data_IF_209094578022
#
_entry.id   IF_209094578022
#
_cell.length_a   1.000
_cell.length_b   1.000
_cell.length_c   1.000
_cell.angle_alpha   90.00
_cell.angle_beta   90.00
_cell.angle_gamma   90.00
#
_symmetry.space_group_name_H-M   'P 1'
#
loop_
_entity.id
_entity.type
_entity.pdbx_description
1 polymer ?
#
# COMPACT_ATOMS: atom_id res chain seq x y z
N UNK A 1 9.07 10.04 7.14
CA UNK A 1 9.89 10.50 5.80
C UNK A 1 9.15 11.65 4.78
N UNK A 2 9.62 12.21 3.84
CA UNK A 2 9.49 13.10 3.22
C UNK A 2 8.64 12.60 2.03
N UNK A 3 7.61 13.07 1.24
CA UNK A 3 6.64 12.06 0.30
C UNK A 3 7.20 11.98 -0.98
N UNK A 4 8.24 12.64 -1.30
CA UNK A 4 8.89 12.49 -2.44
C UNK A 4 10.05 11.13 -2.47
N UNK A 5 10.59 11.10 -1.06
CA UNK A 5 11.34 9.86 -0.81
C UNK A 5 10.29 8.49 -0.69
N UNK A 6 9.37 8.70 -0.07
CA UNK A 6 8.34 7.80 0.28
C UNK A 6 7.74 7.26 -1.65
N UNK A 7 7.55 7.91 -2.66
CA UNK A 7 7.19 7.70 -4.01
C UNK A 7 8.41 7.07 -4.40
N UNK A 8 9.91 7.18 -3.69
CA UNK A 8 10.89 6.78 -4.68
C UNK A 8 10.52 5.07 -4.12
N UNK A 9 10.38 5.03 -3.09
CA UNK A 9 10.61 3.67 -2.71
C UNK A 9 9.26 2.68 -3.13
N UNK A 10 8.04 3.51 -3.41
CA UNK A 10 6.89 2.61 -3.44
C UNK A 10 7.24 2.62 -5.49
N UNK A 11 8.06 3.75 -5.80
CA UNK A 11 8.54 3.38 -7.73
C UNK A 11 9.57 2.24 -8.06
N UNK A 12 10.82 1.99 -6.58
CA UNK A 12 11.21 0.63 -6.50
C UNK A 12 10.78 -0.12 -6.78
N UNK A 13 9.86 -0.49 -5.73
CA UNK A 13 8.64 -1.45 -5.40
C UNK A 13 7.71 -1.89 -6.71
N UNK A 14 7.97 -1.48 -7.75
CA UNK A 14 7.02 -1.30 -9.18
C UNK A 14 5.66 -1.00 -8.74
N UNK A 15 5.17 -0.22 -7.82
CA UNK A 15 3.84 -0.30 -7.08
C UNK A 15 3.18 1.62 -7.54
N UNK A 16 1.98 1.20 -8.03
CA UNK A 16 1.39 2.65 -7.52
C UNK A 16 1.38 2.94 -6.28
N UNK A 17 1.20 4.63 -5.79
CA UNK A 17 -0.36 4.63 -4.61
C UNK A 17 -0.99 4.29 -4.34
N UNK A 18 -1.77 3.76 -5.68
CA UNK A 18 -3.58 3.39 -5.08
C UNK A 18 -3.31 1.87 -5.27
N UNK A 19 -2.13 1.26 -5.82
CA UNK A 19 -1.27 -0.29 -5.14
C UNK A 19 -1.27 -0.30 -3.89
N UNK A 20 -0.31 0.67 -3.47
CA UNK A 20 -0.17 0.47 -2.16
C UNK A 20 -1.01 0.73 -0.77
N UNK A 21 -1.95 1.90 -1.13
CA UNK A 21 -3.30 2.18 -0.35
C UNK A 21 -3.66 0.98 -0.03
N UNK A 22 -4.10 0.76 -1.55
CA UNK A 22 -4.54 -1.09 -1.51
C UNK A 22 -4.15 -2.22 -0.68
N UNK A 23 -3.54 -2.26 -0.58
CA UNK A 23 -2.44 -3.45 0.14
C UNK A 23 -3.03 -3.56 1.41
N UNK A 24 -2.65 -1.85 1.63
CA UNK A 24 -2.22 -1.64 3.53
C UNK A 24 -4.16 -1.23 4.02
N UNK A 25 -4.92 -1.67 2.99
CA UNK A 25 -6.14 -1.40 3.41
C UNK A 25 -6.48 0.29 3.62
N UNK A 26 -5.97 1.20 2.75
CA UNK A 26 -5.88 2.42 2.87
C UNK A 26 -7.18 3.44 1.92
N UNK A 27 -7.64 4.22 2.00
CA UNK A 27 -8.24 4.79 0.69
C UNK A 27 -7.12 5.56 -0.14
N UNK A 28 -6.96 5.67 -1.62
CA UNK A 28 -6.06 6.10 -2.18
C UNK A 28 -5.86 7.75 -2.12
N UNK A 29 -7.17 8.73 -1.82
CA UNK A 29 -6.63 9.82 -1.53
C UNK A 29 -6.05 9.86 -0.25
N UNK A 30 -6.31 9.05 0.56
CA UNK A 30 -6.04 9.46 2.07
C UNK A 30 -3.90 9.56 1.86
N UNK A 31 -3.69 8.47 1.25
CA UNK A 31 -2.11 8.37 0.70
C UNK A 31 -1.87 9.50 0.15
N UNK A 32 -2.67 9.96 -1.23
CA UNK A 32 -2.12 10.87 -2.15
C UNK A 32 -2.17 12.37 -1.07
N UNK A 33 -3.25 12.74 -0.52
CA UNK A 33 -3.12 13.80 0.68
C UNK A 33 -1.70 14.21 0.94
N UNK A 34 -0.82 13.20 1.60
CA UNK A 34 0.57 13.42 1.97
C UNK A 34 1.42 14.53 1.50
N UNK A 35 1.03 14.16 -0.17
CA UNK A 35 2.02 14.91 -1.12
C UNK A 35 1.73 16.37 -0.59
N UNK A 36 0.70 17.14 -0.27
CA UNK A 36 0.48 18.43 0.07
C UNK A 36 1.28 18.80 1.59
N UNK A 37 1.15 18.02 2.36
CA UNK A 37 1.96 17.75 4.29
C UNK A 37 3.35 17.52 3.61
N UNK A 38 3.85 17.47 2.34
CA UNK A 38 5.37 17.09 1.68
C UNK A 38 5.77 15.91 3.63
N UNK A 39 5.20 15.38 3.65
CA UNK A 39 5.72 14.10 4.82
C UNK A 39 4.62 13.19 5.05
N UNK A 40 4.77 11.42 4.91
CA UNK A 40 3.98 10.13 5.08
C UNK A 40 3.93 10.32 6.79
N UNK A 41 2.97 9.53 7.27
CA UNK A 41 3.02 8.84 8.80
C UNK A 41 3.86 7.78 8.69
N UNK A 42 4.96 7.56 10.16
CA UNK A 42 6.16 6.64 10.12
C UNK A 42 5.80 4.95 9.60
N UNK A 43 4.58 4.92 9.98
CA UNK A 43 3.97 3.27 9.86
C UNK A 43 3.97 2.64 7.81
N UNK A 44 3.81 4.18 7.33
CA UNK A 44 4.01 4.28 5.88
C UNK A 44 5.10 4.43 5.26
N UNK A 45 6.08 5.41 5.91
CA UNK A 45 7.44 5.40 5.83
C UNK A 45 8.21 3.61 6.29
N UNK A 46 7.75 3.27 7.14
CA UNK A 46 8.57 1.78 7.05
C UNK A 46 8.30 1.18 6.22
N UNK A 47 6.61 0.77 5.93
CA UNK A 47 6.27 -0.09 5.02
C UNK A 47 6.67 -0.21 3.59
N UNK A 48 6.67 1.26 3.10
CA UNK A 48 7.15 1.49 1.62
C UNK A 48 8.63 1.62 1.57
N UNK A 49 9.38 1.96 2.48
CA UNK A 49 10.89 1.22 3.03
C UNK A 49 11.05 -0.22 2.59
N UNK A 50 10.29 -0.82 3.40
CA UNK A 50 10.61 -2.56 3.48
C UNK A 50 10.16 -3.23 2.22
N UNK A 51 8.63 -2.78 1.06
CA UNK A 51 8.98 -3.09 0.15
C UNK A 51 9.47 -3.01 -1.29
N UNK A 52 10.35 -1.42 -1.01
CA UNK A 52 11.33 -0.91 -2.10
C UNK A 52 12.51 -1.75 -1.84
N UNK A 53 12.65 -2.13 -0.46
CA UNK A 53 14.23 -2.71 0.02
C UNK A 53 13.97 -4.48 -0.72
N UNK A 54 12.95 -4.87 -0.23
CA UNK A 54 12.78 -6.38 -0.89
C UNK A 54 12.91 -6.59 -2.57
N UNK A 55 12.12 -5.22 -3.26
CA UNK A 55 12.13 -5.60 -4.58
C UNK A 55 13.76 -5.37 -4.99
N UNK A 56 14.28 -4.56 -4.40
CA UNK A 56 15.58 -4.10 -4.73
C UNK A 56 16.28 -5.20 -4.89
N UNK A 57 16.12 -6.33 -3.21
CA UNK A 57 16.76 -7.98 -3.79
C UNK A 57 16.39 -8.55 -4.39
N UNK A 58 15.44 -8.24 -5.18
CA UNK A 58 14.70 -9.48 -6.38
C UNK A 58 13.69 -10.34 -5.51
N UNK A 59 13.05 -9.84 -4.11
CA UNK A 59 12.04 -10.53 -3.66
C UNK A 59 10.66 -10.57 -4.29
N UNK A 60 10.05 -11.15 -4.81
CA UNK A 60 8.41 -10.93 -4.98
C UNK A 60 7.89 -11.25 -3.74
N UNK A 61 7.55 -10.04 -3.15
CA UNK A 61 7.44 -9.46 -2.28
C UNK A 61 5.37 -9.67 -2.49
N UNK A 62 4.53 -9.46 -3.52
CA UNK A 62 3.33 -9.82 -3.80
C UNK A 62 2.84 -11.08 -3.99
N UNK A 63 4.01 -12.01 -4.06
CA UNK A 63 3.40 -13.44 -4.06
C UNK A 63 3.48 -13.87 -2.46
N UNK A 64 4.68 -13.30 -1.89
CA UNK A 64 4.86 -13.19 -0.79
C UNK A 64 3.57 -13.22 0.26
N UNK A 65 3.02 -11.65 0.04
CA UNK A 65 1.89 -11.32 0.70
C UNK A 65 0.85 -12.26 0.45
N UNK A 66 0.64 -12.17 -1.38
CA UNK A 66 -0.85 -13.45 -1.27
C UNK A 66 -0.47 -14.74 -0.27
N UNK A 67 0.54 -15.10 -0.23
CA UNK A 67 0.70 -16.83 0.19
C UNK A 67 -0.20 -16.36 1.62
N UNK A 68 -0.30 -15.42 2.52
CA UNK A 68 -0.73 -14.74 3.49
C UNK A 68 -2.06 -14.13 3.55
N UNK A 69 -2.79 -14.46 2.31
CA UNK A 69 -3.65 -13.56 2.34
C UNK A 69 -4.41 -12.28 2.36
N UNK A 70 -2.94 -11.60 1.80
CA UNK A 70 -2.69 -10.49 1.75
C UNK A 70 -2.81 -9.81 0.51
N UNK A 71 -3.64 -9.11 -0.13
CA UNK A 71 -4.06 -8.84 -2.04
C UNK A 71 -4.12 -7.48 -2.22
N UNK A 72 -4.21 -6.80 -2.82
CA UNK A 72 -4.27 -6.04 -3.59
C UNK A 72 -5.91 -6.05 -3.84
N UNK A 73 -6.48 -5.21 -2.94
CA UNK A 73 -8.15 -4.75 -3.35
C UNK A 73 -8.05 -4.15 -4.33
N UNK A 74 -8.45 -4.49 -5.97
CA UNK A 74 -8.83 -4.07 -6.75
C UNK A 74 -10.07 -3.15 -6.75
N UNK A 75 -10.03 -1.70 -6.75
CA UNK A 75 -10.97 -1.35 -6.62
C UNK A 75 -11.77 -1.27 -7.96
N UNK A 76 -13.12 -2.22 -7.58
CA UNK A 76 -13.73 -2.52 -8.78
C UNK A 76 -14.81 -0.99 -8.76
N UNK A 77 -15.04 -0.20 -9.74
CA UNK A 77 -15.94 0.88 -9.89
C UNK A 77 -16.95 0.33 -9.36
N UNK A 78 -17.53 0.81 -7.78
CA UNK A 78 -18.85 0.80 -7.27
C UNK A 78 -18.32 0.77 -5.66
N UNK A 79 -18.71 1.83 -4.68
CA UNK A 79 -18.73 2.01 -3.27
C UNK A 79 -18.80 0.43 -2.19
N UNK A 80 -17.43 0.89 -1.96
CA UNK A 80 -16.36 0.47 -0.82
C UNK A 80 -17.37 0.05 0.50
N UNK A 81 -18.57 1.07 0.49
CA UNK A 81 -19.73 0.39 1.49
C UNK A 81 -20.60 -1.00 1.62
N UNK A 82 -19.67 -1.89 0.78
CA UNK A 82 -19.94 -3.37 1.10
C UNK A 82 -19.27 -4.43 1.58
N UNK A 83 -18.14 -3.94 1.88
CA UNK A 83 -16.95 -5.16 2.02
C UNK A 83 -17.12 -4.89 4.10
N UNK A 84 -18.39 -5.13 4.13
CA UNK A 84 -18.99 -5.24 5.81
C UNK A 84 -18.60 -7.69 5.91
N UNK A 85 -17.09 -7.70 4.88
CA UNK A 85 -16.90 -9.26 5.76
C UNK A 85 -15.81 -9.56 6.81
N UNK A 86 -14.96 -8.56 7.33
CA UNK A 86 -14.32 -8.74 8.01
C UNK A 86 -15.09 -8.85 9.91
N UNK A 87 -16.18 -9.78 9.67
CA UNK A 87 -17.09 -9.69 11.04
C UNK A 87 -17.78 -11.44 10.93
N UNK A 88 -17.14 -12.09 10.13
CA UNK A 88 -17.84 -13.53 9.69
C UNK A 88 -16.15 -14.23 10.41
N UNK A 89 -15.90 -14.07 11.35
CA UNK A 89 -14.96 -15.49 11.41
C UNK A 89 -15.09 -15.88 13.55
N UNK A 90 -16.47 -15.86 13.77
CA UNK A 90 -16.28 -16.36 15.31
C UNK A 90 -16.64 -17.73 15.07
#
# INVERSE_FOLDING_TARGET
MDYKEFRRHIGKAALSVNSFASIIGVLPNAVSNYSKKQFVPKEYAVIAVLMGDAADRGVDFVSVLNKFGIYEQISTDKKVSSINKYKAKT
#
